data_IF_594426688610
#
_entry.id   IF_594426688610
#
_cell.length_a   1.000
_cell.length_b   1.000
_cell.length_c   1.000
_cell.angle_alpha   90.00
_cell.angle_beta   90.00
_cell.angle_gamma   90.00
#
_symmetry.space_group_name_H-M   'P 1'
#
loop_
_entity.id
_entity.type
_entity.pdbx_description
1 polymer ?
#
# COMPACT_ATOMS: atom_id res chain seq x y z
N UNK A 1 1.97 -0.76 -7.73
CA UNK A 1 1.36 -1.77 -7.35
C UNK A 1 -0.28 -1.87 -7.96
N UNK A 2 -0.20 -2.58 -8.81
CA UNK A 2 -1.25 -2.92 -9.67
C UNK A 2 -3.07 -3.05 -8.93
N UNK A 3 -3.36 -2.07 -9.01
CA UNK A 3 -4.54 -2.32 -8.14
C UNK A 3 -5.88 -3.13 -9.01
N UNK A 4 -5.85 -4.44 -9.08
CA UNK A 4 -7.27 -4.95 -9.54
C UNK A 4 -8.42 -4.63 -9.21
N UNK A 5 -9.59 -4.60 -10.67
CA UNK A 5 -11.02 -3.93 -10.02
C UNK A 5 -11.69 -5.43 -10.53
N UNK A 6 -12.31 -5.58 -9.39
CA UNK A 6 -13.42 -6.84 -9.77
C UNK A 6 -14.78 -6.85 -9.47
N UNK A 7 -15.06 -7.14 -10.28
CA UNK A 7 -16.51 -7.73 -9.56
C UNK A 7 -17.16 -8.81 -9.10
N UNK A 8 -18.01 -9.19 -8.23
CA UNK A 8 -18.05 -10.52 -8.57
C UNK A 8 -19.77 -10.97 -9.13
N UNK A 9 -19.48 -11.27 -9.79
CA UNK A 9 -20.98 -12.11 -10.96
C UNK A 9 -21.44 -12.85 -10.32
N UNK A 10 -22.96 -12.65 -10.00
CA UNK A 10 -23.55 -14.00 -9.03
C UNK A 10 -24.22 -14.85 -10.62
N UNK A 11 -23.89 -15.78 -10.64
CA UNK A 11 -24.45 -17.03 -11.29
C UNK A 11 -26.17 -17.01 -11.10
N UNK A 12 -27.05 -17.17 -11.57
CA UNK A 12 -28.57 -17.20 -11.57
C UNK A 12 -28.78 -18.40 -11.54
N UNK A 13 -28.21 -19.33 -12.24
CA UNK A 13 -27.97 -21.00 -12.04
C UNK A 13 -28.14 -21.70 -10.55
N UNK A 14 -26.84 -21.05 -10.65
CA UNK A 14 -25.62 -22.23 -9.55
C UNK A 14 -25.48 -21.32 -7.80
N UNK A 15 -25.68 -20.32 -8.18
CA UNK A 15 -25.74 -19.23 -6.62
C UNK A 15 -24.57 -19.35 -6.14
N UNK A 16 -23.69 -18.96 -6.90
CA UNK A 16 -22.18 -19.21 -6.44
C UNK A 16 -21.68 -17.46 -7.41
N UNK A 17 -20.40 -17.01 -6.85
CA UNK A 17 -19.61 -15.68 -7.37
C UNK A 17 -18.49 -16.11 -8.26
N UNK A 18 -18.57 -15.59 -9.25
CA UNK A 18 -17.44 -15.79 -10.40
C UNK A 18 -16.69 -14.58 -10.42
N UNK A 19 -15.66 -14.27 -10.04
CA UNK A 19 -14.87 -13.00 -10.72
C UNK A 19 -14.77 -12.73 -11.74
N UNK A 20 -14.97 -11.83 -12.11
CA UNK A 20 -14.80 -11.17 -13.19
C UNK A 20 -13.85 -9.99 -13.17
N UNK A 21 -12.55 -9.54 -13.68
CA UNK A 21 -11.84 -8.62 -13.67
C UNK A 21 -12.00 -7.82 -15.02
N UNK A 22 -11.48 -6.62 -14.82
CA UNK A 22 -11.43 -5.26 -15.58
C UNK A 22 -10.13 -5.02 -15.71
N UNK A 23 -9.66 -4.46 -17.14
CA UNK A 23 -8.46 -4.50 -17.40
C UNK A 23 -7.70 -3.64 -17.12
N UNK A 24 -8.62 -1.83 -16.02
CA UNK A 24 -7.97 -0.54 -15.73
C UNK A 24 -9.47 0.11 -15.02
N UNK A 25 -8.75 1.11 -14.52
CA UNK A 25 -9.89 1.60 -14.05
C UNK A 25 -11.24 2.36 -14.51
N UNK A 26 -10.71 2.62 -16.25
CA UNK A 26 -11.50 3.19 -16.95
C UNK A 26 -12.59 2.11 -17.60
N UNK A 27 -12.63 1.07 -17.55
CA UNK A 27 -13.08 0.01 -17.94
C UNK A 27 -14.31 -0.85 -16.74
N UNK A 28 -13.73 0.03 -15.54
CA UNK A 28 -14.94 -0.69 -14.41
C UNK A 28 -15.77 0.84 -14.25
N UNK A 29 -15.29 2.01 -14.43
CA UNK A 29 -16.23 3.12 -14.82
C UNK A 29 -17.30 3.14 -15.72
N UNK A 30 -16.75 2.98 -16.87
CA UNK A 30 -17.69 2.94 -17.94
C UNK A 30 -18.63 1.71 -17.58
N UNK A 31 -18.35 0.54 -17.30
CA UNK A 31 -19.46 -0.76 -16.39
C UNK A 31 -20.09 0.22 -15.45
N UNK A 32 -19.31 0.61 -14.28
CA UNK A 32 -20.64 1.31 -13.43
C UNK A 32 -21.57 2.12 -14.15
N UNK A 33 -20.71 2.87 -15.03
CA UNK A 33 -22.05 3.86 -16.03
C UNK A 33 -23.27 2.97 -16.46
N UNK A 34 -22.51 2.28 -17.27
CA UNK A 34 -23.25 1.05 -18.12
C UNK A 34 -24.36 0.46 -16.93
N UNK A 35 -24.00 -0.07 -16.49
CA UNK A 35 -25.06 -1.02 -14.85
C UNK A 35 -26.00 0.46 -14.98
N UNK A 36 -25.60 1.29 -14.27
CA UNK A 36 -26.69 2.77 -13.75
C UNK A 36 -27.16 2.91 -15.04
N UNK A 37 -26.94 2.54 -16.18
CA UNK A 37 -28.22 2.74 -17.38
C UNK A 37 -28.85 1.67 -17.66
N UNK A 38 -28.19 1.00 -17.59
CA UNK A 38 -29.12 -0.63 -17.44
C UNK A 38 -29.91 -0.80 -16.30
N UNK A 39 -29.91 -0.59 -15.31
CA UNK A 39 -30.88 -0.37 -14.62
C UNK A 39 -31.80 1.15 -14.40
N UNK A 40 -31.49 2.07 -14.81
CA UNK A 40 -32.71 3.23 -14.90
C UNK A 40 -33.32 2.88 -16.26
N UNK A 41 -32.93 2.15 -17.08
CA UNK A 41 -33.67 1.42 -18.59
C UNK A 41 -34.31 0.25 -17.73
N UNK A 42 -33.94 -0.60 -17.42
CA UNK A 42 -35.01 -1.09 -16.49
C UNK A 42 -36.26 -1.22 -15.71
N UNK A 43 -35.72 -0.47 -15.04
CA UNK A 43 -36.78 0.42 -14.42
C UNK A 43 -37.63 1.42 -14.92
N UNK A 44 -37.24 2.05 -15.85
CA UNK A 44 -37.90 2.93 -16.83
C UNK A 44 -38.89 1.83 -17.75
N UNK A 45 -39.00 0.83 -18.07
CA UNK A 45 -39.53 -0.22 -18.91
C UNK A 45 -40.27 -1.23 -17.69
N UNK A 46 -39.95 -1.17 -16.97
CA UNK A 46 -41.10 -2.14 -15.91
C UNK A 46 -42.62 -1.37 -16.09
N UNK A 47 -43.09 -1.63 -16.55
CA UNK A 47 -44.51 -1.84 -16.88
C UNK A 47 -44.98 -2.53 -15.95
N UNK A 48 -46.51 -2.45 -14.94
CA UNK A 48 -47.00 -2.71 -13.55
C UNK A 48 -45.86 -4.33 -13.36
N UNK A 49 -45.23 -4.28 -12.58
CA UNK A 49 -44.63 -5.93 -12.43
C UNK A 49 -45.34 -6.45 -11.45
N UNK A 50 -46.51 -6.03 -10.76
CA UNK A 50 -47.68 -6.80 -10.32
C UNK A 50 -48.51 -5.72 -9.98
N UNK A 51 -49.89 -5.77 -9.47
CA UNK A 51 -50.71 -4.80 -8.93
C UNK A 51 -50.35 -4.20 -7.93
N UNK A 52 -49.43 -5.19 -6.80
CA UNK A 52 -49.20 -4.63 -5.38
C UNK A 52 -47.71 -4.14 -5.69
N UNK A 53 -46.88 -3.81 -7.00
CA UNK A 53 -45.59 -3.19 -7.41
C UNK A 53 -45.90 -2.26 -8.62
N UNK A 54 -46.63 -1.56 -8.36
CA UNK A 54 -47.44 -0.49 -9.30
C UNK A 54 -47.01 0.60 -9.62
N UNK A 55 -45.09 1.05 -9.75
CA UNK A 55 -44.54 2.35 -9.67
C UNK A 55 -43.65 2.12 -10.54
N UNK A 56 -43.61 3.15 -11.83
CA UNK A 56 -42.65 3.19 -12.57
C UNK A 56 -41.37 3.99 -12.13
N UNK A 57 -40.36 3.69 -12.58
CA UNK A 57 -39.21 4.13 -12.52
C UNK A 57 -39.27 5.49 -12.30
N UNK A 58 -40.03 6.91 -12.78
CA UNK A 58 -40.41 7.85 -13.18
C UNK A 58 -41.43 8.78 -12.47
N UNK A 59 -41.99 7.60 -11.98
CA UNK A 59 -43.07 8.05 -10.61
C UNK A 59 -42.40 7.83 -9.44
N UNK A 60 -41.47 7.26 -9.10
CA UNK A 60 -40.26 6.94 -8.32
C UNK A 60 -39.37 8.03 -7.70
N UNK A 61 -38.74 8.30 -9.33
CA UNK A 61 -37.46 9.22 -8.84
C UNK A 61 -38.37 10.28 -8.74
N UNK A 62 -39.17 11.10 -9.44
CA UNK A 62 -40.32 12.43 -9.38
C UNK A 62 -40.66 12.36 -7.89
N UNK A 63 -41.09 11.47 -7.23
CA UNK A 63 -41.78 11.23 -5.82
C UNK A 63 -40.63 10.80 -4.81
N UNK A 64 -39.77 10.64 -4.99
CA UNK A 64 -38.55 10.22 -4.03
C UNK A 64 -37.00 10.46 -4.26
N UNK A 65 -36.40 11.35 -5.45
CA UNK A 65 -35.38 11.61 -5.50
C UNK A 65 -35.54 13.57 -5.96
N UNK A 66 -36.17 13.59 -6.99
CA UNK A 66 -36.71 14.99 -7.33
C UNK A 66 -36.70 16.01 -5.92
N UNK A 67 -37.57 15.24 -5.27
CA UNK A 67 -37.82 16.42 -3.88
C UNK A 67 -36.48 16.34 -2.99
N UNK A 68 -35.55 15.39 -3.51
CA UNK A 68 -33.85 16.20 -2.83
C UNK A 68 -33.17 16.15 -3.70
N UNK A 69 -33.33 16.60 -4.78
CA UNK A 69 -32.38 16.26 -5.28
C UNK A 69 -31.11 17.24 -5.62
N UNK A 70 -31.16 18.69 -4.88
CA UNK A 70 -30.66 19.95 -4.29
C UNK A 70 -29.79 19.17 -3.08
N UNK A 71 -30.03 18.84 -1.95
CA UNK A 71 -29.37 17.81 -0.99
C UNK A 71 -28.29 16.69 -1.72
N UNK A 72 -29.01 15.76 -2.32
CA UNK A 72 -28.39 14.81 -2.86
C UNK A 72 -27.09 15.71 -3.71
N UNK A 73 -27.03 16.33 -4.67
CA UNK A 73 -26.13 17.25 -5.42
C UNK A 73 -25.01 17.86 -4.49
N UNK A 74 -25.97 18.36 -3.46
CA UNK A 74 -24.42 19.17 -2.55
C UNK A 74 -24.18 17.76 -1.59
N UNK A 75 -24.36 16.78 -1.45
CA UNK A 75 -24.31 15.90 -1.03
C UNK A 75 -22.83 14.97 -1.63
N UNK A 76 -23.52 15.13 -2.44
CA UNK A 76 -22.13 13.73 -3.83
C UNK A 76 -20.90 15.39 -4.03
N UNK A 77 -21.35 16.43 -4.05
CA UNK A 77 -20.27 17.63 -4.38
C UNK A 77 -19.23 17.63 -3.50
N UNK A 78 -19.76 17.30 -2.02
CA UNK A 78 -19.20 17.88 -0.27
C UNK A 78 -18.49 16.45 -0.25
N UNK A 79 -18.76 15.51 -0.47
CA UNK A 79 -18.24 13.97 -0.42
C UNK A 79 -16.93 14.33 -0.82
N UNK A 80 -16.80 14.59 -2.78
CA UNK A 80 -15.53 14.47 -3.65
C UNK A 80 -14.97 15.42 -2.97
N UNK A 81 -15.46 16.57 -2.55
CA UNK A 81 -14.53 17.70 -2.01
C UNK A 81 -13.43 17.05 -0.76
N UNK A 82 -14.30 16.44 0.25
CA UNK A 82 -13.47 15.96 2.10
C UNK A 82 -12.69 14.94 1.23
N UNK A 83 -12.55 14.14 0.12
CA UNK A 83 -12.20 12.86 -0.27
C UNK A 83 -10.99 13.64 -0.99
N UNK A 84 -10.89 15.16 -1.91
CA UNK A 84 -9.81 15.73 -2.07
C UNK A 84 -8.74 15.91 -1.28
N UNK A 85 -9.27 16.66 -0.25
CA UNK A 85 -8.80 16.90 1.06
C UNK A 85 -8.26 16.00 1.67
N UNK A 86 -8.87 14.75 1.76
CA UNK A 86 -8.14 13.64 2.52
C UNK A 86 -7.04 13.36 2.00
N UNK A 87 -7.04 13.42 0.39
CA UNK A 87 -5.98 12.66 -0.21
C UNK A 87 -4.55 13.78 0.04
N UNK A 88 -5.26 14.74 -0.31
CA UNK A 88 -4.00 16.04 0.22
C UNK A 88 -3.37 15.95 1.31
N UNK A 89 -3.72 15.84 2.19
CA UNK A 89 -4.02 15.20 4.02
C UNK A 89 -3.00 14.11 4.11
N UNK A 90 -3.35 13.31 3.37
CA UNK A 90 -2.60 12.04 3.43
C UNK A 90 -1.18 12.00 2.84
N UNK A 91 -1.23 12.55 1.85
CA UNK A 91 0.41 12.99 0.84
C UNK A 91 1.42 14.16 2.17
N UNK A 92 0.25 14.87 2.04
CA UNK A 92 1.29 15.82 3.44
C UNK A 92 2.21 15.02 4.62
N UNK A 93 1.17 13.98 5.30
CA UNK A 93 2.00 13.08 6.31
C UNK A 93 3.03 12.15 5.85
N UNK A 94 2.85 11.70 4.77
CA UNK A 94 4.27 11.32 4.27
C UNK A 94 5.29 11.41 3.24
N UNK A 95 5.36 12.92 2.68
CA UNK A 95 5.87 13.74 2.36
C UNK A 95 7.19 13.94 2.33
N UNK A 96 7.94 14.13 3.60
CA UNK A 96 8.95 13.90 4.45
C UNK A 96 9.59 12.64 4.68
N UNK A 97 9.11 11.67 4.69
CA UNK A 97 9.35 10.21 5.03
C UNK A 97 9.77 9.81 3.94
N UNK A 98 8.94 10.18 2.87
CA UNK A 98 9.33 9.97 1.67
C UNK A 98 10.12 10.52 0.73
N UNK A 99 10.73 12.07 1.14
CA UNK A 99 12.02 12.99 0.62
C UNK A 99 12.94 12.74 1.42
N UNK A 100 13.19 11.75 2.57
CA UNK A 100 13.94 11.34 3.32
C UNK A 100 14.07 9.85 3.05
N UNK A 101 13.64 9.25 2.35
CA UNK A 101 13.76 7.50 2.08
C UNK A 101 13.56 7.00 3.38
N UNK A 102 13.16 7.31 4.05
CA UNK A 102 12.59 6.55 5.49
C UNK A 102 11.44 5.58 5.22
N UNK A 103 10.65 5.67 4.00
CA UNK A 103 9.51 4.77 3.36
C UNK A 103 10.68 3.52 3.15
N UNK A 104 11.68 3.51 2.65
CA UNK A 104 12.39 2.00 2.37
C UNK A 104 13.04 1.93 3.32
N UNK A 105 13.10 0.53 3.66
CA UNK A 105 13.43 -0.38 4.85
C UNK A 105 14.80 -1.42 4.01
N UNK A 106 15.62 -0.74 4.38
CA UNK A 106 16.76 -1.69 3.66
C UNK A 106 17.67 -1.94 5.02
N UNK A 107 17.13 -3.33 5.79
CA UNK A 107 18.33 -3.67 7.04
C UNK A 107 19.82 -4.59 6.37
N UNK A 108 19.89 -4.51 5.09
CA UNK A 108 21.08 -5.46 4.40
C UNK A 108 22.43 -5.08 5.67
N UNK A 109 23.57 -5.26 4.83
CA UNK A 109 25.04 -5.25 5.31
C UNK A 109 25.98 -5.12 4.54
N UNK A 110 26.45 -4.05 4.06
CA UNK A 110 27.73 -3.88 2.55
C UNK A 110 28.80 -4.61 2.83
N UNK A 111 28.94 -4.49 4.55
CA UNK A 111 30.54 -4.89 5.25
C UNK A 111 30.23 -5.54 6.30
N UNK A 112 31.00 -6.73 6.44
CA UNK A 112 31.04 -7.54 8.07
C UNK A 112 32.91 -7.79 7.87
N UNK A 113 34.12 -7.15 8.64
CA UNK A 113 35.04 -7.80 8.58
C UNK A 113 35.56 -7.69 10.29
N UNK A 114 36.82 -8.57 10.54
CA UNK A 114 37.22 -8.46 11.34
C UNK A 114 39.05 -8.36 11.67
N UNK A 115 39.68 -7.70 12.41
CA UNK A 115 40.91 -7.77 12.43
C UNK A 115 41.78 -8.52 12.67
N UNK A 116 41.38 -9.63 13.48
CA UNK A 116 42.52 -10.85 13.49
C UNK A 116 41.58 -12.14 13.20
N UNK A 117 42.02 -13.16 12.53
CA UNK A 117 41.70 -14.09 12.03
C UNK A 117 40.93 -13.92 10.59
N UNK A 118 39.78 -14.61 10.40
CA UNK A 118 38.62 -14.97 8.61
C UNK A 118 37.89 -15.29 9.05
N UNK A 119 36.76 -14.27 9.03
CA UNK A 119 35.27 -14.84 8.30
C UNK A 119 35.27 -16.24 8.12
N UNK A 120 34.49 -17.38 8.72
CA UNK A 120 34.29 -18.51 8.20
C UNK A 120 32.38 -18.63 8.15
N UNK A 121 31.99 -18.66 7.01
CA UNK A 121 32.14 -18.46 5.46
C UNK A 121 32.69 -17.03 4.90
N UNK A 122 33.41 -16.62 4.24
CA UNK A 122 33.42 -15.25 3.43
C UNK A 122 32.04 -14.47 3.76
N UNK A 123 32.45 -12.86 3.83
CA UNK A 123 31.28 -12.51 4.29
C UNK A 123 30.36 -12.80 2.66
N UNK A 124 28.99 -12.66 2.99
CA UNK A 124 27.93 -12.68 1.96
C UNK A 124 26.50 -12.01 3.18
N UNK A 125 25.82 -11.03 2.12
CA UNK A 125 25.09 -10.19 3.05
C UNK A 125 23.47 -11.43 3.38
N UNK A 126 23.65 -12.44 2.60
CA UNK A 126 22.66 -13.26 2.94
C UNK A 126 23.16 -14.66 3.71
N UNK A 127 23.92 -14.40 4.31
CA UNK A 127 24.52 -15.34 5.67
C UNK A 127 24.53 -14.24 6.41
N UNK A 128 24.06 -15.04 7.98
CA UNK A 128 23.62 -14.73 8.97
C UNK A 128 24.73 -15.19 10.21
N UNK A 129 25.00 -16.55 9.70
CA UNK A 129 25.91 -16.56 10.89
C UNK A 129 27.30 -16.79 10.37
N UNK A 130 28.33 -16.50 11.20
CA UNK A 130 29.98 -16.63 10.85
C UNK A 130 30.73 -17.03 11.97
N UNK A 131 32.11 -17.56 11.81
CA UNK A 131 32.40 -17.80 12.67
C UNK A 131 33.72 -17.58 12.54
N UNK A 132 35.13 -16.93 13.78
CA UNK A 132 35.90 -16.60 13.72
C UNK A 132 37.09 -17.54 14.57
N UNK A 133 38.16 -18.15 13.95
CA UNK A 133 39.13 -18.74 14.69
C UNK A 133 40.00 -17.93 14.94
N UNK A 134 40.55 -17.68 16.07
CA UNK A 134 42.01 -16.60 16.38
C UNK A 134 42.87 -17.30 17.28
N UNK A 135 43.96 -16.70 17.10
CA UNK A 135 45.01 -17.91 18.23
C UNK A 135 44.82 -17.67 19.71
N UNK A 136 45.42 -18.42 20.39
CA UNK A 136 45.11 -18.24 22.43
C UNK A 136 45.65 -17.21 22.69
N UNK A 137 46.70 -16.42 21.96
CA UNK A 137 47.19 -14.76 22.43
C UNK A 137 46.38 -13.85 22.41
N UNK A 138 45.50 -13.99 21.56
CA UNK A 138 43.92 -12.76 20.92
C UNK A 138 43.05 -12.65 22.00
N UNK A 139 43.23 -11.68 23.45
CA UNK A 139 42.37 -11.22 24.22
C UNK A 139 41.47 -10.91 23.65
N UNK A 140 41.26 -9.88 22.52
CA UNK A 140 40.24 -9.02 21.93
C UNK A 140 40.21 -9.53 20.10
N UNK A 141 38.80 -8.86 19.26
CA UNK A 141 38.81 -8.88 18.41
C UNK A 141 38.08 -7.47 18.09
N UNK A 142 38.42 -6.75 16.89
CA UNK A 142 37.68 -5.62 16.11
C UNK A 142 36.67 -6.05 14.62
N UNK A 143 35.82 -5.57 15.06
CA UNK A 143 34.57 -5.86 14.03
C UNK A 143 34.31 -4.78 13.61
N UNK A 144 34.60 -4.82 12.43
CA UNK A 144 34.20 -3.56 10.99
C UNK A 144 32.91 -3.82 10.60
N UNK A 145 31.96 -3.40 11.12
CA UNK A 145 30.42 -3.41 10.26
C UNK A 145 30.10 -1.87 9.30
N UNK A 146 29.26 -2.31 7.82
CA UNK A 146 29.05 -1.06 7.19
C UNK A 146 27.61 -1.51 6.51
N UNK A 147 26.66 -1.12 7.39
CA UNK A 147 25.48 -1.04 6.70
C UNK A 147 24.89 -0.81 5.41
N UNK A 148 24.19 -1.30 4.26
CA UNK A 148 23.86 -0.88 3.06
C UNK A 148 23.39 0.53 3.16
N UNK A 149 22.72 0.57 3.70
CA UNK A 149 22.04 2.00 4.02
C UNK A 149 22.28 3.04 4.93
N UNK A 150 22.80 4.19 4.65
CA UNK A 150 23.60 5.23 5.32
C UNK A 150 22.56 5.48 6.80
N UNK A 151 21.19 5.36 6.70
CA UNK A 151 20.36 5.65 7.68
C UNK A 151 20.04 4.70 8.44
N UNK A 152 20.42 2.99 8.18
CA UNK A 152 20.16 2.37 9.57
C UNK A 152 21.29 1.97 10.10
N UNK A 153 20.30 1.72 11.33
CA UNK A 153 21.26 1.38 13.25
C UNK A 153 22.18 -0.21 12.55
N UNK A 154 23.27 -0.34 13.59
CA UNK A 154 23.77 -1.28 13.38
C UNK A 154 23.82 -1.44 14.71
N UNK A 155 23.62 -2.79 16.08
CA UNK A 155 23.89 -3.15 16.87
C UNK A 155 24.34 -4.54 17.48
N UNK A 156 25.20 -4.65 18.10
CA UNK A 156 26.32 -5.33 18.42
C UNK A 156 25.50 -5.43 20.13
N UNK A 157 24.89 -6.88 20.27
CA UNK A 157 24.83 -7.40 21.46
C UNK A 157 23.81 -6.15 22.22
N UNK A 158 22.44 -5.97 21.72
CA UNK A 158 21.76 -5.32 22.23
C UNK A 158 22.14 -3.77 22.33
N UNK A 159 23.39 -3.06 22.23
CA UNK A 159 23.70 -1.81 22.42
C UNK A 159 23.91 -1.18 20.85
N UNK A 160 23.84 -0.44 20.74
CA UNK A 160 24.26 0.97 19.26
C UNK A 160 25.67 0.50 19.26
N UNK A 161 25.71 -0.16 17.58
CA UNK A 161 27.63 0.07 17.34
C UNK A 161 27.73 1.16 16.60
N UNK A 162 28.50 1.96 16.80
CA UNK A 162 28.81 3.26 16.25
C UNK A 162 30.37 2.60 15.45
N UNK A 163 30.77 3.03 13.89
CA UNK A 163 31.49 3.04 13.34
C UNK A 163 32.45 3.73 14.06
N UNK A 164 33.64 3.44 14.39
CA UNK A 164 34.72 4.00 14.53
C UNK A 164 35.33 5.09 13.73
N UNK A 165 35.20 6.38 13.32
CA UNK A 165 35.70 7.16 12.44
C UNK A 165 36.88 7.54 13.40
N UNK A 166 38.16 7.40 12.86
CA UNK A 166 39.24 7.94 13.77
C UNK A 166 39.69 8.90 13.39
N UNK A 167 39.07 10.05 14.06
CA UNK A 167 39.55 11.30 13.52
C UNK A 167 41.02 11.33 13.91
N UNK A 168 41.95 11.88 12.94
CA UNK A 168 42.79 12.20 13.04
C UNK A 168 43.07 13.62 14.20
N UNK A 169 43.47 13.65 15.39
CA UNK A 169 43.87 15.12 15.83
C UNK A 169 44.73 15.48 14.86
N UNK A 170 44.84 16.76 14.27
CA UNK A 170 45.10 17.48 13.50
C UNK A 170 46.05 18.46 14.33
N UNK A 171 47.62 18.52 14.69
CA UNK A 171 48.53 18.78 15.92
C UNK A 171 48.20 20.12 15.03
#
# INVERSE_FOLDING_TARGET
MNRSHLIKEVSPFKGDYTDKPFKNKEELEQYLVDAAKAYAYASSRLDKVSDELNYKFEERFVTNIVPIWDELQNFIVNAAEDYSHQVAADFALVKEDMRTGKLIDVSTMDELSVDQGSLSPAFDPAITAYSVNVEQAVDSIRITAKATDSQATLSANGEPYHVMVQARPTV
#
